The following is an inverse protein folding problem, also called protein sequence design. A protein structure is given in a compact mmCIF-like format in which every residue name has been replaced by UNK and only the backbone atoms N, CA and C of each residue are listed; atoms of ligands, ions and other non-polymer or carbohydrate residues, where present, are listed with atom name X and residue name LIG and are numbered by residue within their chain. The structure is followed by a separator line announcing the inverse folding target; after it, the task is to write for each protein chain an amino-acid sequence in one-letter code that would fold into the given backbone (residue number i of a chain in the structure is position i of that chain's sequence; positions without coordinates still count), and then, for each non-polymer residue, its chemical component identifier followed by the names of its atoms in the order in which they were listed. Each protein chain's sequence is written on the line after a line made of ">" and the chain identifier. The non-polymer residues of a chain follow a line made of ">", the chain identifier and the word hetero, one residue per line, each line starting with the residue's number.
data_IF_948336272040
#
_entry.id   IF_948336272040
#
_cell.length_a   1.000
_cell.length_b   1.000
_cell.length_c   1.000
_cell.angle_alpha   90.00
_cell.angle_beta   90.00
_cell.angle_gamma   90.00
#
_symmetry.space_group_name_H-M   'P 1'
#
loop_
_entity.id
_entity.type
_entity.pdbx_description
1 polymer ?
#
# COMPACT_ATOMS: atom_id res chain seq x y z
N UNK A 1 2.16 -23.70 26.97
CA UNK A 1 3.54 -24.71 26.32
C UNK A 1 4.34 -24.94 25.38
N UNK A 2 5.17 -24.47 25.07
CA UNK A 2 5.90 -24.82 23.83
C UNK A 2 7.26 -24.60 24.10
N UNK A 3 7.86 -25.52 24.66
CA UNK A 3 9.39 -25.70 25.49
C UNK A 3 10.31 -25.29 24.06
N UNK A 4 10.74 -24.11 24.51
CA UNK A 4 12.37 -24.14 23.94
C UNK A 4 13.51 -24.71 24.66
N UNK A 5 14.25 -25.84 23.96
CA UNK A 5 14.93 -26.51 24.68
C UNK A 5 16.12 -24.89 24.32
N UNK A 6 16.88 -24.70 25.34
CA UNK A 6 17.86 -23.58 25.46
C UNK A 6 19.17 -24.55 25.55
N UNK A 7 19.74 -24.48 24.63
CA UNK A 7 20.86 -24.75 24.17
C UNK A 7 22.28 -24.49 25.53
N UNK A 8 22.81 -25.97 25.72
CA UNK A 8 23.95 -25.59 27.02
C UNK A 8 24.54 -24.16 26.85
N UNK A 9 25.29 -23.20 27.75
CA UNK A 9 25.89 -22.06 28.07
C UNK A 9 27.48 -22.36 27.90
N UNK A 10 27.94 -22.77 26.92
CA UNK A 10 28.92 -23.11 26.54
C UNK A 10 28.92 -22.43 24.66
N UNK A 11 29.76 -22.22 24.07
CA UNK A 11 30.20 -21.37 23.19
C UNK A 11 29.75 -20.40 22.48
N UNK A 12 30.66 -19.30 22.83
CA UNK A 12 29.94 -18.24 22.40
C UNK A 12 30.20 -17.53 21.33
N UNK A 13 30.63 -18.10 20.24
CA UNK A 13 31.24 -17.69 18.75
C UNK A 13 30.06 -17.87 18.09
N UNK A 14 29.66 -19.19 17.94
CA UNK A 14 28.14 -19.44 17.03
C UNK A 14 26.94 -18.75 16.87
N UNK A 15 27.01 -17.92 18.12
CA UNK A 15 25.51 -17.15 18.25
C UNK A 15 25.56 -15.76 17.87
N UNK A 16 26.95 -15.06 17.72
CA UNK A 16 27.16 -13.60 17.05
C UNK A 16 26.74 -14.09 15.33
N UNK A 17 27.21 -15.24 14.90
CA UNK A 17 27.38 -15.26 13.70
C UNK A 17 25.37 -15.67 13.22
N UNK A 18 24.75 -16.20 14.28
CA UNK A 18 23.09 -16.43 14.01
C UNK A 18 22.86 -14.90 13.99
N UNK A 19 22.70 -14.07 14.91
CA UNK A 19 22.27 -12.84 15.28
C UNK A 19 22.55 -11.59 13.83
N UNK A 20 24.14 -11.52 13.10
CA UNK A 20 24.39 -11.09 12.61
C UNK A 20 23.79 -12.00 11.34
N UNK A 21 24.00 -12.84 11.03
CA UNK A 21 22.91 -12.92 9.63
C UNK A 21 21.45 -12.90 9.63
N UNK A 22 20.78 -12.82 10.61
CA UNK A 22 19.92 -12.25 10.78
C UNK A 22 19.79 -10.53 10.63
N UNK A 23 20.74 -9.64 11.00
CA UNK A 23 20.96 -8.32 10.96
C UNK A 23 20.93 -7.85 9.55
N UNK A 24 21.58 -8.82 8.96
CA UNK A 24 22.35 -8.88 7.57
C UNK A 24 21.05 -8.96 6.03
N UNK A 25 19.41 -9.16 6.35
CA UNK A 25 18.61 -9.03 5.74
C UNK A 25 18.36 -7.75 5.28
N UNK A 26 19.47 -7.23 4.18
CA UNK A 26 19.30 -6.30 3.53
C UNK A 26 17.86 -5.03 3.69
N UNK A 27 18.18 -3.73 3.92
CA UNK A 27 16.63 -3.43 3.90
C UNK A 27 16.39 -2.83 2.73
N UNK A 28 17.04 -2.41 1.32
CA UNK A 28 16.90 -2.92 0.19
C UNK A 28 15.75 -3.43 -0.27
N UNK A 29 15.36 -4.50 0.01
CA UNK A 29 14.02 -5.42 0.02
C UNK A 29 12.74 -4.79 0.04
N UNK A 30 12.76 -4.26 1.32
CA UNK A 30 11.27 -3.99 1.71
C UNK A 30 11.14 -3.11 1.04
N UNK A 31 11.59 -2.32 0.16
CA UNK A 31 11.29 -0.74 -0.14
C UNK A 31 10.60 -0.71 -2.00
N UNK A 32 10.00 -2.55 -2.41
CA UNK A 32 9.54 -2.10 -3.49
C UNK A 32 8.29 -3.27 -3.57
N UNK A 33 7.25 -2.96 -2.72
CA UNK A 33 6.31 -3.54 -2.72
C UNK A 33 4.66 -2.65 -2.91
N UNK A 34 5.44 -1.11 -3.52
CA UNK A 34 4.08 -0.35 -3.84
C UNK A 34 4.73 0.38 -5.46
N UNK A 35 4.61 -0.69 -6.19
CA UNK A 35 4.33 -0.65 -7.66
C UNK A 35 3.18 -0.55 -8.20
N UNK A 36 2.01 0.74 -7.80
CA UNK A 36 0.84 0.94 -8.29
C UNK A 36 0.62 2.16 -7.97
N UNK A 37 1.40 2.57 -8.57
CA UNK A 37 0.97 4.31 -9.30
C UNK A 37 0.68 4.39 -10.64
N UNK A 38 -0.70 3.47 -10.64
CA UNK A 38 -1.87 3.29 -11.57
C UNK A 38 -1.94 4.92 -11.73
N UNK A 39 -1.32 5.24 -12.77
CA UNK A 39 -1.48 6.52 -13.90
C UNK A 39 -3.05 6.18 -14.25
N UNK A 40 -4.08 6.45 -13.41
CA UNK A 40 -4.99 6.49 -13.91
C UNK A 40 -5.38 8.05 -14.59
N UNK A 41 -5.16 7.34 -15.73
CA UNK A 41 -4.96 8.60 -16.67
C UNK A 41 -6.34 9.76 -16.64
N UNK A 42 -6.14 10.86 -15.89
CA UNK A 42 -7.22 11.59 -15.54
C UNK A 42 -8.17 11.81 -16.37
N UNK A 43 -9.50 10.98 -16.34
CA UNK A 43 -10.32 11.01 -17.66
C UNK A 43 -10.67 12.55 -17.59
N UNK A 44 -10.65 13.10 -18.09
CA UNK A 44 -10.94 14.34 -18.54
C UNK A 44 -13.05 14.72 -17.71
N UNK A 45 -13.10 15.64 -16.93
CA UNK A 45 -14.37 15.92 -16.35
C UNK A 45 -14.77 17.05 -17.44
N UNK A 46 -15.29 16.26 -18.40
CA UNK A 46 -15.92 17.15 -19.23
C UNK A 46 -17.44 17.34 -18.89
N UNK A 47 -17.99 16.67 -18.10
CA UNK A 47 -19.49 16.97 -17.85
C UNK A 47 -19.66 17.57 -15.90
N UNK A 48 -20.21 18.94 -16.41
CA UNK A 48 -20.42 19.95 -15.67
C UNK A 48 -21.79 20.28 -15.13
N UNK A 49 -22.26 19.72 -13.69
CA UNK A 49 -23.96 19.98 -13.34
C UNK A 49 -24.36 21.81 -13.67
N UNK A 50 -25.29 21.81 -14.29
CA UNK A 50 -25.08 23.52 -14.18
C UNK A 50 -26.02 24.17 -12.81
N UNK A 51 -26.25 23.20 -12.11
CA UNK A 51 -27.06 23.60 -10.67
C UNK A 51 -25.55 24.03 -9.56
N UNK A 52 -24.38 22.87 -9.67
CA UNK A 52 -23.39 23.05 -8.86
C UNK A 52 -21.66 23.01 -9.33
N UNK A 53 -21.45 23.38 -8.86
CA UNK A 53 -19.60 22.89 -9.40
C UNK A 53 -18.81 22.24 -9.82
N UNK A 54 -19.88 20.69 -9.66
CA UNK A 54 -19.48 19.55 -9.63
C UNK A 54 -18.92 19.01 -10.92
N UNK A 55 -17.84 18.42 -11.46
CA UNK A 55 -17.50 17.75 -12.46
C UNK A 55 -17.47 16.26 -12.73
N UNK A 56 -17.80 15.77 -13.67
CA UNK A 56 -17.81 14.38 -13.80
C UNK A 56 -17.34 13.70 -14.94
N UNK A 57 -16.89 12.88 -15.23
CA UNK A 57 -15.88 11.96 -16.06
C UNK A 57 -16.98 11.17 -16.99
N UNK A 58 -18.02 11.32 -17.02
CA UNK A 58 -18.94 9.94 -17.52
C UNK A 58 -20.80 10.94 -17.66
N UNK A 59 -21.52 11.19 -18.44
CA UNK A 59 -22.50 11.72 -18.99
C UNK A 59 -23.42 10.72 -17.69
N UNK A 60 -23.77 9.22 -17.67
CA UNK A 60 -24.88 8.77 -16.68
C UNK A 60 -24.26 9.06 -15.53
N UNK A 61 -23.09 9.44 -14.91
CA UNK A 61 -23.13 10.17 -13.42
C UNK A 61 -23.93 11.81 -13.33
N UNK A 62 -23.38 12.21 -14.20
CA UNK A 62 -23.53 13.28 -14.47
C UNK A 62 -25.61 13.68 -14.49
N UNK A 63 -26.44 12.80 -15.03
CA UNK A 63 -27.57 12.84 -15.02
C UNK A 63 -28.49 11.96 -13.72
N UNK A 64 -27.22 10.99 -13.11
CA UNK A 64 -27.48 10.65 -11.88
C UNK A 64 -27.41 11.39 -10.33
N UNK A 65 -26.62 12.45 -10.91
CA UNK A 65 -26.32 13.63 -10.09
C UNK A 65 -27.28 14.94 -9.83
N UNK A 66 -27.68 15.22 -11.20
CA UNK A 66 -28.56 16.27 -11.76
C UNK A 66 -29.87 16.16 -10.86
N UNK A 67 -30.55 14.38 -10.56
CA UNK A 67 -31.49 14.18 -9.82
C UNK A 67 -31.33 14.90 -8.64
N UNK A 68 -30.32 14.61 -7.94
CA UNK A 68 -30.42 14.92 -6.27
C UNK A 68 -30.59 16.86 -6.32
N UNK A 69 -30.52 17.58 -7.49
CA UNK A 69 -30.92 18.58 -7.67
C UNK A 69 -32.73 18.92 -7.97
N UNK A 70 -33.03 18.09 -8.36
CA UNK A 70 -34.64 18.29 -8.31
C UNK A 70 -35.19 18.37 -7.14
#
# INVERSE_FOLDING_TARGET
>A
MKGWRVPPLEWTDALEAYWTSWAAKDPAIFSAHNRSNSCHKLRPKRFRCPHCDVAFSNNGQLKGHVRIHT
#
